data_IF_186509127052
#
_entry.id   IF_186509127052
#
_cell.length_a   1.000
_cell.length_b   1.000
_cell.length_c   1.000
_cell.angle_alpha   90.00
_cell.angle_beta   90.00
_cell.angle_gamma   90.00
#
_symmetry.space_group_name_H-M   'P 1'
#
loop_
_entity.id
_entity.type
_entity.pdbx_description
1 polymer ?
#
# COMPACT_ATOMS: atom_id res chain seq x y z
N UNK A 1 -38.30 -26.30 -15.54
CA UNK A 1 -36.78 -26.62 -15.91
C UNK A 1 -36.28 -25.28 -16.62
N UNK A 2 -36.96 -25.11 -17.64
CA UNK A 2 -36.89 -23.09 -17.83
C UNK A 2 -36.71 -21.88 -16.79
N UNK A 3 -37.87 -21.91 -16.14
CA UNK A 3 -37.84 -20.67 -14.99
C UNK A 3 -36.14 -20.99 -14.03
N UNK A 4 -35.92 -22.61 -14.00
CA UNK A 4 -34.79 -22.39 -12.80
C UNK A 4 -33.78 -22.53 -13.77
N UNK A 5 -33.41 -22.58 -14.60
CA UNK A 5 -32.31 -21.84 -15.78
C UNK A 5 -32.25 -20.74 -15.72
N UNK A 6 -33.23 -19.87 -16.28
CA UNK A 6 -33.50 -18.45 -15.87
C UNK A 6 -33.45 -17.88 -14.25
N UNK A 7 -33.57 -18.06 -13.38
CA UNK A 7 -33.45 -17.73 -12.38
C UNK A 7 -31.85 -18.06 -11.55
N UNK A 8 -30.99 -19.38 -12.10
CA UNK A 8 -29.30 -19.14 -12.32
C UNK A 8 -28.96 -18.55 -13.01
N UNK A 9 -29.12 -17.78 -14.56
CA UNK A 9 -28.67 -17.24 -15.15
C UNK A 9 -28.86 -15.86 -14.93
N UNK A 10 -29.89 -15.13 -14.44
CA UNK A 10 -29.95 -13.70 -13.58
C UNK A 10 -29.16 -13.93 -12.11
N UNK A 11 -29.00 -14.53 -11.45
CA UNK A 11 -28.22 -15.10 -10.35
C UNK A 11 -26.19 -14.72 -10.76
N UNK A 12 -26.32 -15.52 -11.68
CA UNK A 12 -25.33 -15.28 -12.44
C UNK A 12 -24.55 -14.30 -12.83
N UNK A 13 -25.71 -13.18 -13.62
CA UNK A 13 -25.26 -11.87 -14.32
C UNK A 13 -25.04 -11.22 -13.29
N UNK A 14 -25.57 -11.13 -11.88
CA UNK A 14 -25.68 -10.29 -10.81
C UNK A 14 -24.35 -10.25 -9.87
N UNK A 15 -23.93 -11.75 -9.88
CA UNK A 15 -22.34 -11.75 -9.23
C UNK A 15 -21.15 -11.45 -10.14
N UNK A 16 -21.68 -11.55 -11.30
CA UNK A 16 -20.10 -11.13 -12.72
C UNK A 16 -20.62 -9.20 -12.21
N UNK A 17 -21.87 -8.93 -12.41
CA UNK A 17 -21.79 -7.14 -12.74
C UNK A 17 -21.03 -6.73 -10.92
N UNK A 18 -21.67 -7.35 -10.34
CA UNK A 18 -20.86 -7.03 -8.43
C UNK A 18 -19.45 -7.00 -8.66
N UNK A 19 -19.12 -8.27 -8.78
CA UNK A 19 -17.66 -8.42 -9.16
C UNK A 19 -16.89 -7.48 -9.60
N UNK A 20 -17.34 -7.16 -10.91
CA UNK A 20 -16.87 -5.93 -11.71
C UNK A 20 -16.50 -4.65 -11.36
N UNK A 21 -17.56 -4.45 -10.65
CA UNK A 21 -17.64 -3.04 -9.78
C UNK A 21 -17.47 -3.36 -8.69
N UNK A 22 -17.23 -4.19 -7.86
CA UNK A 22 -16.39 -4.09 -6.39
C UNK A 22 -14.79 -3.82 -6.67
N UNK A 23 -14.50 -4.50 -7.87
CA UNK A 23 -13.06 -4.55 -9.03
C UNK A 23 -12.68 -2.86 -8.82
N UNK A 24 -13.54 -2.65 -9.57
CA UNK A 24 -13.38 -1.01 -10.10
C UNK A 24 -13.46 -0.03 -8.18
N UNK A 25 -14.22 -0.14 -8.23
CA UNK A 25 -14.45 0.40 -6.21
C UNK A 25 -12.77 0.51 -5.74
N UNK A 26 -12.33 -0.60 -5.61
CA UNK A 26 -11.10 -1.24 -4.96
C UNK A 26 -9.89 -0.19 -5.63
N UNK A 27 -9.88 -0.44 -7.02
CA UNK A 27 -9.17 0.35 -8.01
C UNK A 27 -9.36 1.64 -7.31
N UNK A 28 -10.09 2.97 -7.19
CA UNK A 28 -10.32 3.83 -6.65
C UNK A 28 -9.91 4.32 -5.38
N UNK A 29 -10.39 3.82 -4.21
CA UNK A 29 -9.79 3.77 -3.30
C UNK A 29 -8.08 3.62 -3.09
N UNK A 30 -7.65 2.34 -3.84
CA UNK A 30 -6.07 2.14 -4.06
C UNK A 30 -5.82 3.05 -4.28
N UNK A 31 -5.95 4.45 -5.65
CA UNK A 31 -5.58 5.28 -6.40
C UNK A 31 -5.27 6.68 -5.00
N UNK A 32 -6.60 6.69 -4.36
CA UNK A 32 -6.55 7.40 -3.12
C UNK A 32 -5.42 7.63 -2.06
N UNK A 33 -5.54 5.85 -1.62
CA UNK A 33 -4.92 5.69 -0.70
C UNK A 33 -2.69 5.77 -1.40
N UNK A 34 -2.84 5.59 -2.15
CA UNK A 34 -1.59 5.67 -2.69
C UNK A 34 -1.25 7.36 -2.91
N UNK A 35 -1.87 7.95 -3.28
CA UNK A 35 -1.65 9.84 -3.46
C UNK A 35 -1.56 10.12 -2.03
N UNK A 36 -2.10 9.66 -0.78
CA UNK A 36 -2.02 10.23 0.44
C UNK A 36 -0.73 9.02 1.07
N UNK A 37 -0.20 8.18 0.78
CA UNK A 37 0.76 7.35 1.11
C UNK A 37 1.98 8.79 0.32
N UNK A 38 2.13 8.78 -0.94
CA UNK A 38 2.89 9.48 -1.26
C UNK A 38 3.17 10.78 -0.49
N UNK A 39 1.85 12.08 -0.05
CA UNK A 39 1.98 12.67 0.97
C UNK A 39 2.56 12.60 1.90
N UNK A 40 2.55 11.29 2.45
CA UNK A 40 3.24 11.32 3.66
C UNK A 40 4.50 10.41 3.65
N UNK A 41 4.58 10.55 2.52
CA UNK A 41 6.93 9.96 2.19
C UNK A 41 7.27 11.40 2.08
N UNK A 42 6.44 12.52 1.36
CA UNK A 42 7.30 13.66 1.06
C UNK A 42 7.28 14.41 2.30
N UNK A 43 6.32 14.02 3.38
CA UNK A 43 6.29 14.65 4.65
C UNK A 43 7.86 14.13 5.47
N UNK A 44 7.69 12.36 5.50
CA UNK A 44 8.66 11.90 6.52
C UNK A 44 10.31 12.61 5.54
N UNK A 45 10.25 12.89 4.12
CA UNK A 45 11.64 13.24 3.40
C UNK A 45 12.02 15.04 4.36
N UNK A 46 10.77 15.65 4.35
CA UNK A 46 11.26 16.82 4.81
C UNK A 46 11.73 17.01 6.23
N UNK A 47 11.06 16.12 7.07
CA UNK A 47 11.64 16.15 8.57
C UNK A 47 12.78 15.32 8.47
N UNK A 48 13.13 14.07 7.62
CA UNK A 48 14.53 13.54 7.65
C UNK A 48 15.91 14.39 6.87
N UNK A 49 15.01 15.42 6.20
CA UNK A 49 16.08 16.78 5.44
C UNK A 49 16.63 17.55 6.67
N UNK A 50 16.03 17.59 7.72
CA UNK A 50 15.70 18.53 9.44
C UNK A 50 16.52 18.05 10.29
N UNK A 51 16.97 16.56 9.85
CA UNK A 51 17.99 15.80 10.47
C UNK A 51 18.50 14.88 9.76
N UNK A 52 19.79 14.63 9.01
CA UNK A 52 20.23 14.69 8.06
C UNK A 52 21.18 12.93 8.40
N UNK A 53 21.67 13.99 10.10
CA UNK A 53 22.65 12.84 10.35
C UNK A 53 21.66 11.72 11.19
N UNK A 54 20.79 11.36 11.25
CA UNK A 54 19.58 10.25 11.96
C UNK A 54 19.65 9.40 10.55
N UNK A 55 20.77 8.52 10.70
CA UNK A 55 20.99 7.24 10.08
C UNK A 55 19.56 6.51 9.66
N UNK A 56 18.69 6.10 11.04
CA UNK A 56 17.61 5.49 11.46
C UNK A 56 16.27 6.02 10.12
N UNK A 57 16.41 7.38 10.41
CA UNK A 57 15.55 8.14 9.73
C UNK A 57 15.88 8.07 7.83
N UNK A 58 16.90 7.48 7.89
CA UNK A 58 17.44 7.79 6.37
C UNK A 58 16.94 6.65 6.06
N UNK A 59 17.24 5.46 6.99
CA UNK A 59 17.29 3.60 6.17
C UNK A 59 15.44 3.66 6.16
N UNK A 60 14.36 4.24 7.03
CA UNK A 60 13.19 4.02 6.67
C UNK A 60 12.85 4.75 5.81
N UNK A 61 13.14 5.98 5.93
CA UNK A 61 12.49 6.63 4.24
C UNK A 61 12.91 6.11 3.03
N UNK A 62 14.41 5.61 3.09
CA UNK A 62 14.80 4.76 1.67
C UNK A 62 13.82 3.29 1.53
N UNK A 63 13.58 2.88 2.38
CA UNK A 63 12.51 1.84 2.87
C UNK A 63 10.89 2.24 2.10
N UNK A 64 11.05 3.40 2.58
CA UNK A 64 9.55 3.70 2.16
C UNK A 64 9.67 4.31 0.56
N UNK A 65 10.48 4.90 0.29
CA UNK A 65 10.69 5.37 -1.37
C UNK A 65 10.96 3.74 -2.06
N UNK A 66 11.49 2.94 -1.80
CA UNK A 66 11.94 1.45 -2.34
C UNK A 66 10.16 1.16 -2.65
N UNK A 67 9.51 1.07 -1.77
CA UNK A 67 8.72 0.02 -1.39
C UNK A 67 7.97 0.73 -2.59
N UNK A 68 7.50 1.96 -2.15
CA UNK A 68 6.44 3.03 -3.56
C UNK A 68 6.88 3.11 -4.69
N UNK A 69 8.27 3.23 -5.40
CA UNK A 69 9.06 2.94 -6.36
C UNK A 69 8.59 1.38 -7.06
N UNK A 70 8.44 0.55 -6.67
CA UNK A 70 8.16 -0.52 -6.93
C UNK A 70 6.96 -0.63 -7.07
N UNK A 71 5.72 -0.22 -6.35
CA UNK A 71 4.41 0.00 -6.51
C UNK A 71 3.92 0.63 -7.92
N UNK A 72 4.98 2.14 -7.83
CA UNK A 72 4.84 2.53 -8.81
C UNK A 72 4.88 1.61 -10.57
N UNK A 73 6.21 0.99 -10.52
CA UNK A 73 6.40 0.09 -11.02
C UNK A 73 5.40 -1.12 -11.17
N UNK A 74 4.92 -1.40 -10.80
CA UNK A 74 3.60 -2.56 -10.97
C UNK A 74 2.54 -1.65 -11.90
N UNK A 75 2.20 -2.18 -12.81
CA UNK A 75 1.36 -2.07 -13.80
C UNK A 75 -0.12 -2.07 -12.90
N UNK A 76 -0.36 -1.37 -11.62
CA UNK A 76 -1.31 -1.64 -10.68
C UNK A 76 -2.91 -1.54 -11.34
N UNK A 77 -2.42 -0.15 -12.57
CA UNK A 77 -3.61 0.17 -13.65
C UNK A 77 -4.44 -1.33 -13.80
N UNK A 78 -3.77 -2.00 -14.77
CA UNK A 78 -4.05 -2.93 -15.41
C UNK A 78 -4.20 -3.96 -14.53
N UNK A 79 -4.17 -4.32 -13.12
CA UNK A 79 -4.48 -5.37 -12.43
C UNK A 79 -5.35 -6.15 -12.68
N UNK A 80 -5.32 -7.37 -13.14
CA UNK A 80 -6.75 -8.64 -13.44
C UNK A 80 -7.01 -9.14 -12.41
N UNK A 81 -6.52 -9.26 -11.29
CA UNK A 81 -7.24 -10.51 -10.18
C UNK A 81 -6.92 -9.67 -8.88
N UNK A 82 -8.42 -9.26 -8.28
CA UNK A 82 -8.28 -9.54 -7.24
C UNK A 82 -7.32 -9.24 -5.81
N UNK A 83 -6.31 -10.29 -6.17
CA UNK A 83 -5.09 -10.85 -5.44
C UNK A 83 -4.09 -9.95 -5.61
N UNK A 84 -3.57 -9.78 -6.79
CA UNK A 84 -2.85 -8.21 -7.40
C UNK A 84 -3.01 -6.89 -6.33
N UNK A 85 -4.43 -7.11 -6.58
CA UNK A 85 -4.67 -5.61 -5.83
C UNK A 85 -4.71 -5.54 -4.36
N UNK A 86 -4.49 -6.49 -3.85
CA UNK A 86 -4.80 -7.03 -1.89
C UNK A 86 -3.40 -7.03 -2.06
N UNK A 87 -2.47 -7.80 -2.62
CA UNK A 87 -0.94 -7.42 -2.48
C UNK A 87 -0.70 -5.93 -2.70
N UNK A 88 -0.91 -5.31 -3.69
CA UNK A 88 -0.23 -4.13 -3.47
C UNK A 88 -0.66 -3.42 -2.65
N UNK A 89 -2.13 -3.49 -1.97
CA UNK A 89 -2.49 -2.58 -0.67
C UNK A 89 -1.82 -2.77 0.46
N UNK A 90 -1.06 -4.26 0.45
CA UNK A 90 -0.16 -4.41 1.82
C UNK A 90 1.26 -3.93 1.72
N UNK A 91 1.76 -4.04 0.39
CA UNK A 91 2.87 -3.30 -0.07
C UNK A 91 2.72 -1.13 0.42
N UNK A 92 1.84 -1.33 0.37
CA UNK A 92 1.31 0.27 0.43
C UNK A 92 1.30 0.45 1.87
N UNK A 93 0.93 0.14 2.49
CA UNK A 93 0.60 0.12 3.79
C UNK A 93 2.06 -0.32 4.53
N UNK A 94 2.98 -1.19 3.88
CA UNK A 94 4.33 -1.14 4.68
C UNK A 94 5.30 -0.25 4.17
N UNK A 95 4.87 0.78 3.53
CA UNK A 95 5.23 1.94 2.75
C UNK A 95 4.84 3.13 3.64
N UNK A 96 3.51 3.23 3.80
CA UNK A 96 3.34 4.06 5.27
C UNK A 96 3.83 3.85 5.99
N UNK A 97 4.18 2.57 6.68
CA UNK A 97 4.43 2.15 7.65
C UNK A 97 6.10 2.42 8.24
N UNK A 98 7.07 2.73 7.03
CA UNK A 98 8.06 3.15 6.91
C UNK A 98 8.37 4.54 6.84
N UNK A 99 7.66 4.92 6.30
CA UNK A 99 7.69 6.47 6.40
C UNK A 99 7.21 7.24 7.58
N UNK A 100 5.94 6.73 8.52
CA UNK A 100 5.76 6.71 9.80
C UNK A 100 7.22 6.56 10.47
N UNK A 101 7.31 5.25 10.55
CA UNK A 101 8.99 5.33 11.14
C UNK A 101 10.14 6.46 11.22
N UNK A 102 10.39 6.54 9.60
CA UNK A 102 10.69 7.82 9.81
C UNK A 102 11.03 8.76 10.11
N UNK A 103 9.70 9.25 10.27
CA UNK A 103 9.50 10.89 11.20
C UNK A 103 9.22 10.33 12.51
N UNK A 104 9.02 9.28 13.11
CA UNK A 104 9.04 8.73 13.99
C UNK A 104 10.54 9.03 14.63
N UNK A 105 11.54 8.31 14.11
CA UNK A 105 12.74 8.28 14.34
C UNK A 105 13.65 9.70 14.07
N UNK A 106 13.00 10.49 13.58
CA UNK A 106 13.17 12.12 13.22
C UNK A 106 13.11 12.93 14.43
N UNK A 107 11.96 12.62 15.25
CA UNK A 107 11.35 13.68 16.38
C UNK A 107 11.99 12.65 17.26
N UNK A 108 12.84 11.90 17.37
CA UNK A 108 13.22 11.18 18.91
C UNK A 108 12.62 10.25 19.45
N UNK A 109 11.04 9.82 19.15
CA UNK A 109 9.95 8.54 18.94
C UNK A 109 10.69 7.22 19.57
N UNK A 110 11.66 7.15 18.71
CA UNK A 110 11.96 5.52 18.38
C UNK A 110 12.85 5.07 19.72
N UNK A 111 13.40 5.84 20.71
CA UNK A 111 13.93 5.40 21.89
C UNK A 111 13.33 5.24 22.59
N UNK A 112 11.50 5.11 22.34
CA UNK A 112 10.53 5.01 23.71
C UNK A 112 9.80 3.20 23.10
N UNK A 113 9.60 2.93 21.84
CA UNK A 113 9.46 1.56 21.58
C UNK A 113 10.57 0.53 21.68
N UNK A 114 10.30 -0.37 21.86
CA UNK A 114 11.17 -1.67 22.08
C UNK A 114 11.71 -1.96 21.09
N UNK A 115 13.05 -3.07 20.81
CA UNK A 115 13.73 -3.53 19.87
C UNK A 115 13.27 -3.62 18.46
N UNK A 116 14.73 -2.99 17.49
CA UNK A 116 14.54 -3.17 16.19
C UNK A 116 14.05 -4.54 15.52
N UNK A 117 12.98 -3.78 14.62
CA UNK A 117 12.59 -5.32 13.80
C UNK A 117 13.42 -5.79 13.24
N UNK A 118 14.28 -6.92 13.16
CA UNK A 118 15.19 -7.90 12.58
C UNK A 118 14.30 -8.34 11.25
N UNK A 119 14.31 -7.55 9.99
CA UNK A 119 13.18 -8.25 8.81
C UNK A 119 14.60 -8.50 8.00
N UNK A 120 14.94 -10.07 8.04
CA UNK A 120 15.39 -10.18 6.93
C UNK A 120 15.07 -10.55 5.55
N UNK A 121 16.08 -9.77 4.69
CA UNK A 121 15.69 -9.80 3.45
C UNK A 121 15.87 -11.15 2.60
N UNK A 122 14.52 -11.61 2.55
CA UNK A 122 14.57 -12.71 1.11
C UNK A 122 15.05 -12.29 0.15
N UNK A 123 16.09 -12.61 -1.00
CA UNK A 123 16.34 -12.79 -2.04
C UNK A 123 15.49 -12.92 -2.83
#
# INVERSE_FOLDING_TARGET
MNELLNGFLVAFCIVVIYYHWFKFEMKRHFEEDLEAVKKKIEEARLAVAGSPDNNNACNHLLMASTIMRQIDASDWRTATSLDDLLALRRRLAQSQEAAILAVAACRGWVGKMGPEPSYVFYA
#
